data_IF_662407698128
#
_entry.id   IF_662407698128
#
_cell.length_a   1.000
_cell.length_b   1.000
_cell.length_c   1.000
_cell.angle_alpha   90.00
_cell.angle_beta   90.00
_cell.angle_gamma   90.00
#
_symmetry.space_group_name_H-M   'P 1'
#
loop_
_entity.id
_entity.type
_entity.pdbx_description
1 polymer ?
2 non-polymer ?
3 non-polymer ?
4 non-polymer ?
5 non-polymer ?
6 water ?
#
# COMPACT_ATOMS: atom_id res chain seq x y z
N UNK A 3 1.44 24.29 7.65
CA UNK A 3 0.76 25.38 6.90
C UNK A 3 -0.70 25.03 6.62
N UNK A 4 -1.61 25.89 7.08
CA UNK A 4 -3.04 25.67 6.87
C UNK A 4 -3.37 25.60 5.38
N UNK A 5 -2.53 26.24 4.57
CA UNK A 5 -2.73 26.26 3.13
C UNK A 5 -2.56 24.87 2.53
N UNK A 6 -1.52 24.15 2.93
CA UNK A 6 -1.27 22.81 2.41
C UNK A 6 -2.40 21.86 2.78
N UNK A 7 -2.91 21.98 3.99
CA UNK A 7 -4.01 21.14 4.42
C UNK A 7 -5.17 21.32 3.45
N UNK A 8 -5.60 22.57 3.25
CA UNK A 8 -6.71 22.86 2.36
C UNK A 8 -6.44 22.33 0.94
N UNK A 9 -5.22 22.54 0.45
CA UNK A 9 -4.85 22.07 -0.88
C UNK A 9 -4.95 20.56 -1.00
N UNK A 10 -4.37 19.86 -0.04
CA UNK A 10 -4.42 18.40 -0.05
C UNK A 10 -5.86 17.90 0.03
N UNK A 11 -6.63 18.44 0.97
CA UNK A 11 -8.03 18.01 1.14
C UNK A 11 -8.87 18.23 -0.12
N UNK A 12 -8.75 19.40 -0.73
CA UNK A 12 -9.50 19.72 -1.94
C UNK A 12 -9.21 18.66 -3.01
N UNK A 13 -7.93 18.30 -3.14
CA UNK A 13 -7.51 17.30 -4.12
C UNK A 13 -8.13 15.97 -3.75
N UNK A 14 -8.21 15.69 -2.45
CA UNK A 14 -8.78 14.44 -2.01
C UNK A 14 -10.25 14.42 -2.45
N UNK A 15 -10.96 15.52 -2.23
CA UNK A 15 -12.36 15.58 -2.65
C UNK A 15 -12.49 15.37 -4.13
N UNK A 16 -11.54 15.92 -4.88
CA UNK A 16 -11.54 15.80 -6.34
C UNK A 16 -11.38 14.34 -6.75
N UNK A 17 -10.45 13.64 -6.12
CA UNK A 17 -10.22 12.24 -6.45
C UNK A 17 -11.46 11.44 -6.10
N UNK A 18 -12.06 11.74 -4.95
CA UNK A 18 -13.27 11.05 -4.51
C UNK A 18 -14.45 11.32 -5.43
N UNK A 19 -14.58 12.57 -5.86
CA UNK A 19 -15.66 12.96 -6.74
C UNK A 19 -15.71 12.11 -8.00
N UNK A 20 -14.55 11.80 -8.55
CA UNK A 20 -14.46 10.98 -9.76
C UNK A 20 -15.07 9.61 -9.55
N UNK A 21 -15.08 9.12 -8.32
CA UNK A 21 -15.63 7.80 -8.03
C UNK A 21 -17.02 7.90 -7.43
N UNK A 22 -17.49 9.13 -7.20
CA UNK A 22 -18.81 9.32 -6.61
C UNK A 22 -18.79 9.02 -5.12
N UNK A 23 -17.66 9.27 -4.48
CA UNK A 23 -17.55 9.02 -3.04
C UNK A 23 -17.44 10.35 -2.30
N UNK A 24 -18.14 10.49 -1.19
CA UNK A 24 -18.12 11.72 -0.41
C UNK A 24 -17.09 11.62 0.71
N UNK A 25 -16.39 12.72 0.97
CA UNK A 25 -15.38 12.75 2.04
C UNK A 25 -15.99 13.24 3.36
N UNK A 26 -15.71 12.52 4.44
CA UNK A 26 -16.20 12.90 5.77
C UNK A 26 -15.15 13.80 6.39
N UNK A 27 -15.28 15.10 6.16
CA UNK A 27 -14.33 16.08 6.67
C UNK A 27 -14.00 15.95 8.16
N UNK A 28 -14.99 15.60 8.97
CA UNK A 28 -14.83 15.44 10.41
C UNK A 28 -13.81 14.36 10.74
N UNK A 29 -13.62 13.44 9.79
CA UNK A 29 -12.68 12.34 9.99
C UNK A 29 -11.36 12.59 9.27
N UNK A 30 -11.40 13.38 8.20
CA UNK A 30 -10.19 13.66 7.42
C UNK A 30 -9.40 14.89 7.85
N UNK A 31 -10.07 16.02 8.03
CA UNK A 31 -9.38 17.24 8.38
C UNK A 31 -8.55 17.16 9.66
N UNK A 32 -9.10 16.53 10.70
CA UNK A 32 -8.36 16.39 11.96
C UNK A 32 -7.03 15.69 11.73
N UNK A 33 -7.04 14.67 10.88
CA UNK A 33 -5.85 13.88 10.58
C UNK A 33 -4.82 14.64 9.74
N UNK A 34 -5.29 15.37 8.73
CA UNK A 34 -4.39 16.15 7.88
C UNK A 34 -3.77 17.28 8.68
N UNK A 35 -4.55 17.87 9.58
CA UNK A 35 -4.05 18.97 10.42
C UNK A 35 -2.91 18.48 11.29
N UNK A 36 -3.10 17.33 11.92
CA UNK A 36 -2.11 16.73 12.80
C UNK A 36 -0.79 16.52 12.07
N UNK A 37 -0.87 16.14 10.80
CA UNK A 37 0.34 15.91 10.02
C UNK A 37 0.50 16.98 8.94
N UNK A 38 0.08 18.21 9.23
CA UNK A 38 0.18 19.29 8.25
C UNK A 38 1.61 19.58 7.80
N UNK A 39 2.59 19.27 8.64
CA UNK A 39 3.99 19.53 8.28
C UNK A 39 4.53 18.62 7.18
N UNK A 40 3.89 17.48 6.96
CA UNK A 40 4.32 16.53 5.94
C UNK A 40 3.69 16.80 4.57
N UNK A 41 2.60 17.56 4.56
CA UNK A 41 1.86 17.87 3.34
C UNK A 41 2.57 18.84 2.42
N UNK A 42 3.78 19.25 2.79
CA UNK A 42 4.54 20.18 1.98
C UNK A 42 5.14 19.42 0.80
N UNK A 43 5.00 19.99 -0.40
CA UNK A 43 5.53 19.37 -1.60
C UNK A 43 7.05 19.28 -1.53
N UNK A 44 7.62 18.39 -2.34
CA UNK A 44 9.06 18.22 -2.36
C UNK A 44 9.50 16.80 -2.10
N UNK A 45 9.55 16.43 -0.82
CA UNK A 45 9.97 15.09 -0.46
C UNK A 45 8.85 14.30 0.21
N UNK A 46 7.62 14.60 -0.20
CA UNK A 46 6.42 13.96 0.33
C UNK A 46 5.76 13.05 -0.70
N UNK A 47 5.15 11.98 -0.23
CA UNK A 47 4.44 11.10 -1.14
C UNK A 47 2.99 11.05 -0.67
N UNK A 48 2.07 11.24 -1.61
CA UNK A 48 0.65 11.23 -1.32
C UNK A 48 -0.05 10.49 -2.44
N UNK A 49 -0.81 9.45 -2.09
CA UNK A 49 -1.52 8.64 -3.07
C UNK A 49 -3.00 8.53 -2.77
N UNK A 50 -3.81 8.64 -3.83
CA UNK A 50 -5.26 8.50 -3.71
C UNK A 50 -5.59 7.26 -4.52
N UNK A 51 -6.04 6.22 -3.84
CA UNK A 51 -6.32 4.93 -4.48
C UNK A 51 -7.78 4.47 -4.54
N UNK A 52 -8.14 3.92 -5.69
CA UNK A 52 -9.46 3.37 -5.94
C UNK A 52 -9.33 1.84 -6.03
N UNK A 53 -10.44 1.13 -5.89
CA UNK A 53 -10.46 -0.32 -5.97
C UNK A 53 -11.76 -0.78 -6.63
N UNK A 54 -11.72 -1.97 -7.23
CA UNK A 54 -12.90 -2.50 -7.91
C UNK A 54 -13.75 -3.36 -6.98
N UNK A 55 -14.88 -3.80 -7.52
CA UNK A 55 -15.79 -4.65 -6.78
C UNK A 55 -16.29 -4.11 -5.46
N UNK A 56 -16.02 -4.87 -4.40
CA UNK A 56 -16.43 -4.54 -3.04
C UNK A 56 -16.01 -3.16 -2.55
N UNK A 57 -14.76 -2.79 -2.81
CA UNK A 57 -14.23 -1.51 -2.35
C UNK A 57 -14.39 -0.39 -3.36
N UNK A 58 -15.31 -0.56 -4.30
CA UNK A 58 -15.54 0.44 -5.33
C UNK A 58 -16.20 1.71 -4.78
N UNK A 59 -16.85 1.59 -3.63
CA UNK A 59 -17.54 2.71 -3.00
C UNK A 59 -16.65 3.42 -1.98
N UNK A 60 -15.35 3.19 -2.08
CA UNK A 60 -14.41 3.80 -1.15
C UNK A 60 -13.21 4.43 -1.84
N UNK A 61 -12.50 5.25 -1.08
CA UNK A 61 -11.30 5.94 -1.58
C UNK A 61 -10.24 6.02 -0.46
N UNK A 62 -9.10 5.40 -0.69
CA UNK A 62 -8.01 5.42 0.29
C UNK A 62 -6.97 6.49 -0.05
N UNK A 63 -6.29 6.96 0.98
CA UNK A 63 -5.22 7.93 0.82
C UNK A 63 -4.03 7.50 1.67
N UNK A 64 -2.84 7.73 1.14
CA UNK A 64 -1.60 7.39 1.82
C UNK A 64 -0.75 8.65 1.82
N UNK A 65 -0.20 8.97 2.99
CA UNK A 65 0.61 10.17 3.16
C UNK A 65 1.90 9.79 3.85
N UNK A 66 3.03 10.14 3.23
CA UNK A 66 4.33 9.82 3.83
C UNK A 66 4.54 10.73 5.05
N UNK A 67 5.27 10.24 6.03
CA UNK A 67 5.58 10.99 7.25
C UNK A 67 7.02 10.69 7.65
N UNK A 68 7.89 11.72 7.62
CA UNK A 68 9.29 11.48 7.99
C UNK A 68 9.43 10.99 9.43
N UNK A 69 10.40 10.10 9.66
CA UNK A 69 10.62 9.56 11.00
C UNK A 69 10.89 10.68 12.00
N UNK A 70 11.42 11.80 11.49
CA UNK A 70 11.73 12.93 12.36
C UNK A 70 10.49 13.42 13.10
N UNK A 71 9.31 13.16 12.53
CA UNK A 71 8.07 13.61 13.17
C UNK A 71 7.61 12.66 14.26
N UNK A 72 8.25 11.50 14.35
CA UNK A 72 7.88 10.54 15.38
C UNK A 72 6.80 9.57 14.97
N UNK A 73 6.77 8.43 15.68
CA UNK A 73 5.80 7.36 15.46
C UNK A 73 4.41 7.93 15.18
N UNK A 74 3.90 7.74 13.94
CA UNK A 74 2.57 8.26 13.56
C UNK A 74 1.38 7.68 14.35
N UNK A 75 1.46 6.39 14.68
CA UNK A 75 0.38 5.77 15.43
C UNK A 75 0.32 6.30 16.86
N UNK A 76 1.48 6.54 17.47
CA UNK A 76 1.53 7.08 18.81
C UNK A 76 0.87 8.45 18.77
N UNK A 77 1.03 9.14 17.66
CA UNK A 77 0.43 10.46 17.53
C UNK A 77 -1.09 10.39 17.47
N UNK A 78 -1.63 9.60 16.53
CA UNK A 78 -3.09 9.48 16.39
C UNK A 78 -3.77 8.97 17.67
N UNK A 79 -3.16 8.00 18.33
CA UNK A 79 -3.75 7.47 19.57
C UNK A 79 -3.74 8.55 20.66
N UNK A 80 -2.58 9.20 20.83
CA UNK A 80 -2.44 10.25 21.83
C UNK A 80 -3.37 11.43 21.54
N UNK A 81 -3.62 11.71 20.26
CA UNK A 81 -4.51 12.81 19.91
C UNK A 81 -5.98 12.43 19.98
N UNK A 82 -6.24 11.17 20.33
CA UNK A 82 -7.60 10.71 20.44
C UNK A 82 -8.29 10.45 19.10
N UNK A 83 -7.50 10.36 18.04
CA UNK A 83 -8.04 10.11 16.71
C UNK A 83 -8.37 8.63 16.47
N UNK A 84 -7.68 7.76 17.20
CA UNK A 84 -7.92 6.32 17.07
C UNK A 84 -7.72 5.61 18.40
N UNK A 85 -8.61 4.66 18.73
CA UNK A 85 -8.49 3.92 19.99
C UNK A 85 -7.55 2.73 19.86
N UNK A 86 -6.73 2.50 20.87
CA UNK A 86 -5.81 1.37 20.86
C UNK A 86 -6.63 0.08 20.75
N UNK A 87 -6.27 -0.79 19.80
CA UNK A 87 -7.00 -2.03 19.62
C UNK A 87 -6.85 -2.96 20.81
N UNK A 88 -5.79 -2.78 21.59
CA UNK A 88 -5.54 -3.62 22.75
C UNK A 88 -4.80 -4.88 22.33
N UNK A 89 -4.52 -4.97 21.02
CA UNK A 89 -3.83 -6.11 20.44
C UNK A 89 -2.38 -5.79 20.08
N UNK A 90 -1.58 -6.82 19.74
CA UNK A 90 -0.17 -6.64 19.37
C UNK A 90 0.05 -5.60 18.28
N UNK A 91 -0.96 -5.42 17.41
CA UNK A 91 -0.82 -4.45 16.32
C UNK A 91 -0.47 -3.06 16.83
N UNK A 92 -0.92 -2.72 18.04
CA UNK A 92 -0.65 -1.40 18.62
C UNK A 92 0.82 -1.18 18.92
N UNK A 93 1.57 -2.28 19.05
CA UNK A 93 2.99 -2.17 19.35
C UNK A 93 3.89 -2.46 18.17
N UNK A 94 3.35 -3.10 17.14
CA UNK A 94 4.14 -3.47 15.98
C UNK A 94 4.95 -2.34 15.35
N UNK A 95 4.33 -1.19 15.10
CA UNK A 95 5.08 -0.09 14.51
C UNK A 95 6.20 0.40 15.45
N UNK A 96 5.91 0.49 16.74
CA UNK A 96 6.90 0.93 17.71
C UNK A 96 8.05 -0.08 17.81
N UNK A 97 7.71 -1.37 17.83
CA UNK A 97 8.72 -2.42 17.91
C UNK A 97 9.59 -2.49 16.65
N UNK A 98 8.97 -2.31 15.49
CA UNK A 98 9.69 -2.36 14.25
C UNK A 98 10.80 -1.30 14.24
N UNK A 99 10.43 -0.06 14.56
CA UNK A 99 11.38 1.04 14.61
C UNK A 99 12.38 0.82 15.76
N UNK A 100 12.08 -0.14 16.63
CA UNK A 100 12.92 -0.44 17.77
C UNK A 100 13.90 -1.57 17.46
N UNK A 101 13.60 -2.36 16.44
CA UNK A 101 14.45 -3.47 16.07
C UNK A 101 15.15 -3.28 14.73
N UNK A 102 14.54 -2.50 13.85
CA UNK A 102 15.11 -2.29 12.53
C UNK A 102 15.15 -0.82 12.13
N UNK A 103 16.06 -0.48 11.20
CA UNK A 103 16.23 0.89 10.70
C UNK A 103 15.04 1.28 9.84
N UNK A 104 14.37 2.38 10.18
CA UNK A 104 13.23 2.83 9.42
C UNK A 104 13.57 4.18 8.79
N UNK A 105 13.53 4.25 7.46
CA UNK A 105 13.86 5.47 6.73
C UNK A 105 12.70 6.44 6.63
N UNK A 106 11.48 5.91 6.71
CA UNK A 106 10.30 6.77 6.60
C UNK A 106 9.02 6.08 7.05
N UNK A 107 8.05 6.90 7.44
CA UNK A 107 6.76 6.42 7.89
C UNK A 107 5.71 6.82 6.87
N UNK A 108 4.48 6.37 7.12
CA UNK A 108 3.34 6.72 6.28
C UNK A 108 2.05 6.38 7.02
N UNK A 109 1.04 7.23 6.82
CA UNK A 109 -0.26 7.02 7.43
C UNK A 109 -1.21 6.72 6.29
N UNK A 110 -2.23 5.94 6.59
CA UNK A 110 -3.19 5.53 5.59
C UNK A 110 -4.61 5.60 6.15
N UNK A 111 -5.52 6.19 5.39
CA UNK A 111 -6.91 6.26 5.83
C UNK A 111 -7.87 6.13 4.67
N UNK A 112 -9.18 6.18 4.93
CA UNK A 112 -10.21 6.09 3.89
C UNK A 112 -11.09 7.34 4.04
N UNK A 113 -11.48 7.95 2.93
CA UNK A 113 -12.26 9.18 2.98
C UNK A 113 -13.53 9.20 3.83
N UNK A 114 -14.16 8.06 4.03
CA UNK A 114 -15.37 8.03 4.86
C UNK A 114 -15.09 7.35 6.20
N UNK A 115 -14.08 6.49 6.25
CA UNK A 115 -13.76 5.79 7.49
C UNK A 115 -12.74 6.46 8.40
N UNK A 116 -11.82 7.21 7.81
CA UNK A 116 -10.78 7.87 8.59
C UNK A 116 -9.49 7.04 8.62
N UNK A 117 -8.60 7.35 9.56
CA UNK A 117 -7.33 6.65 9.73
C UNK A 117 -7.54 5.14 9.92
N UNK A 118 -6.65 4.33 9.36
CA UNK A 118 -6.76 2.88 9.52
C UNK A 118 -5.41 2.14 9.52
N UNK A 119 -4.38 2.79 8.97
CA UNK A 119 -3.09 2.13 8.92
C UNK A 119 -1.84 2.98 8.85
N UNK A 120 -0.70 2.33 9.11
CA UNK A 120 0.58 3.00 9.04
C UNK A 120 1.53 2.11 8.25
N UNK A 121 2.63 2.72 7.80
CA UNK A 121 3.65 2.03 7.02
C UNK A 121 5.02 2.29 7.64
N UNK A 122 5.93 1.32 7.46
CA UNK A 122 7.29 1.44 7.97
C UNK A 122 8.27 1.12 6.84
N UNK A 123 8.87 2.15 6.25
CA UNK A 123 9.83 1.99 5.16
C UNK A 123 11.24 1.72 5.68
N UNK A 124 11.94 0.82 5.02
CA UNK A 124 13.30 0.49 5.41
C UNK A 124 14.28 1.03 4.37
N UNK A 125 15.54 1.26 4.78
CA UNK A 125 16.55 1.77 3.86
C UNK A 125 16.73 0.79 2.71
N UNK A 126 16.72 1.30 1.48
CA UNK A 126 16.87 0.43 0.32
C UNK A 126 18.18 -0.36 0.33
N UNK A 127 19.25 0.26 0.80
CA UNK A 127 20.54 -0.39 0.85
C UNK A 127 20.73 -1.21 2.13
N UNK A 128 19.65 -1.37 2.88
CA UNK A 128 19.72 -2.14 4.12
C UNK A 128 18.34 -2.69 4.51
N UNK A 129 17.66 -3.32 3.55
CA UNK A 129 16.35 -3.88 3.81
C UNK A 129 16.44 -5.17 4.60
N UNK A 130 15.48 -5.39 5.51
CA UNK A 130 15.45 -6.60 6.33
C UNK A 130 14.93 -7.80 5.54
N UNK A 131 15.22 -8.98 6.06
CA UNK A 131 14.77 -10.21 5.43
C UNK A 131 13.61 -10.71 6.27
N UNK A 132 13.03 -11.83 5.86
CA UNK A 132 11.91 -12.44 6.56
C UNK A 132 12.33 -12.86 7.97
N UNK A 133 13.59 -13.25 8.11
CA UNK A 133 14.13 -13.69 9.41
C UNK A 133 14.14 -12.55 10.42
N UNK A 134 14.66 -11.40 10.00
CA UNK A 134 14.73 -10.25 10.89
C UNK A 134 13.33 -9.75 11.27
N UNK A 135 12.41 -9.77 10.30
CA UNK A 135 11.04 -9.33 10.55
C UNK A 135 10.28 -10.24 11.50
N UNK A 136 10.44 -11.54 11.32
CA UNK A 136 9.74 -12.50 12.16
C UNK A 136 10.23 -12.47 13.60
N UNK A 137 11.36 -11.81 13.84
CA UNK A 137 11.93 -11.72 15.18
C UNK A 137 11.26 -10.64 16.04
N UNK A 138 10.62 -9.67 15.40
CA UNK A 138 9.94 -8.60 16.12
C UNK A 138 8.84 -9.21 16.98
N UNK A 139 8.89 -8.99 18.30
CA UNK A 139 7.94 -9.50 19.30
C UNK A 139 6.47 -9.36 18.95
N UNK A 140 6.10 -8.19 18.46
CA UNK A 140 4.71 -7.92 18.11
C UNK A 140 4.33 -8.33 16.68
N UNK A 141 5.29 -8.85 15.92
CA UNK A 141 4.99 -9.28 14.55
C UNK A 141 4.16 -10.56 14.58
N UNK A 142 3.22 -10.70 13.64
CA UNK A 142 2.36 -11.88 13.57
C UNK A 142 3.20 -13.15 13.46
N UNK A 143 2.85 -14.20 14.21
CA UNK A 143 3.60 -15.46 14.16
C UNK A 143 3.63 -16.03 12.74
N UNK A 144 2.57 -15.73 11.99
CA UNK A 144 2.43 -16.20 10.61
C UNK A 144 3.64 -15.86 9.75
N UNK A 145 4.30 -14.73 10.03
CA UNK A 145 5.47 -14.36 9.24
C UNK A 145 6.52 -15.45 9.35
N UNK A 146 6.84 -15.86 10.58
CA UNK A 146 7.83 -16.92 10.78
C UNK A 146 7.35 -18.27 10.23
N UNK A 147 6.07 -18.56 10.42
CA UNK A 147 5.49 -19.82 9.93
C UNK A 147 5.43 -19.96 8.42
N UNK A 148 5.67 -18.86 7.71
CA UNK A 148 5.66 -18.87 6.26
C UNK A 148 7.04 -18.55 5.69
N UNK A 149 8.04 -18.44 6.57
CA UNK A 149 9.40 -18.12 6.14
C UNK A 149 9.94 -19.10 5.11
N UNK A 150 9.72 -20.39 5.33
CA UNK A 150 10.21 -21.39 4.40
C UNK A 150 9.57 -21.21 3.03
N UNK A 151 8.25 -21.04 3.02
CA UNK A 151 7.52 -20.85 1.78
C UNK A 151 8.01 -19.62 1.02
N UNK A 152 8.20 -18.51 1.74
CA UNK A 152 8.68 -17.28 1.13
C UNK A 152 10.01 -17.51 0.44
N UNK A 153 10.93 -18.18 1.14
CA UNK A 153 12.26 -18.47 0.59
C UNK A 153 12.17 -19.33 -0.66
N UNK A 154 11.24 -20.29 -0.65
CA UNK A 154 11.08 -21.17 -1.80
C UNK A 154 10.68 -20.40 -3.07
N UNK A 155 10.06 -19.24 -2.90
CA UNK A 155 9.66 -18.45 -4.06
C UNK A 155 10.49 -17.19 -4.27
N UNK A 156 11.62 -17.09 -3.57
CA UNK A 156 12.49 -15.95 -3.71
C UNK A 156 12.00 -14.65 -3.11
N UNK A 157 11.11 -14.74 -2.14
CA UNK A 157 10.58 -13.56 -1.45
C UNK A 157 11.46 -13.42 -0.22
N UNK A 158 12.39 -12.48 -0.27
CA UNK A 158 13.34 -12.28 0.81
C UNK A 158 13.39 -10.83 1.30
N UNK A 159 13.88 -9.94 0.46
CA UNK A 159 13.98 -8.53 0.82
C UNK A 159 12.62 -7.85 0.89
N UNK A 160 12.45 -7.04 1.93
CA UNK A 160 11.21 -6.30 2.17
C UNK A 160 11.54 -4.81 2.25
N UNK A 161 10.97 -4.03 1.34
CA UNK A 161 11.19 -2.60 1.28
C UNK A 161 10.39 -1.86 2.36
N UNK A 162 9.32 -2.50 2.85
CA UNK A 162 8.49 -1.89 3.89
C UNK A 162 7.37 -2.83 4.37
N UNK A 163 6.70 -2.42 5.43
CA UNK A 163 5.60 -3.18 6.01
C UNK A 163 4.48 -2.19 6.28
N UNK A 164 3.25 -2.68 6.37
CA UNK A 164 2.12 -1.82 6.71
C UNK A 164 1.29 -2.54 7.77
N UNK A 165 0.64 -1.77 8.63
CA UNK A 165 -0.22 -2.31 9.69
C UNK A 165 -1.63 -1.74 9.59
N UNK A 166 -2.62 -2.63 9.52
CA UNK A 166 -4.02 -2.23 9.45
C UNK A 166 -4.61 -2.47 10.83
N UNK A 167 -4.77 -1.40 11.60
CA UNK A 167 -5.30 -1.46 12.94
C UNK A 167 -6.78 -1.84 13.02
N UNK A 168 -7.50 -1.72 11.92
CA UNK A 168 -8.92 -2.06 11.92
C UNK A 168 -9.18 -3.52 11.61
N UNK A 169 -8.46 -4.07 10.64
CA UNK A 169 -8.64 -5.47 10.29
C UNK A 169 -7.59 -6.33 10.98
N UNK A 170 -6.68 -5.67 11.70
CA UNK A 170 -5.60 -6.36 12.41
C UNK A 170 -4.83 -7.26 11.46
N UNK A 171 -4.30 -6.65 10.40
CA UNK A 171 -3.53 -7.36 9.39
C UNK A 171 -2.23 -6.63 9.04
N UNK A 172 -1.24 -7.41 8.61
CA UNK A 172 0.08 -6.90 8.22
C UNK A 172 0.44 -7.27 6.78
N UNK A 173 0.98 -6.31 6.05
CA UNK A 173 1.43 -6.57 4.67
C UNK A 173 2.96 -6.54 4.64
N UNK A 174 3.55 -7.43 3.85
CA UNK A 174 5.00 -7.46 3.68
C UNK A 174 5.25 -7.13 2.23
N UNK A 175 5.85 -5.98 1.97
CA UNK A 175 6.12 -5.57 0.61
C UNK A 175 7.49 -6.05 0.14
N UNK A 176 7.52 -7.19 -0.55
CA UNK A 176 8.79 -7.73 -1.03
C UNK A 176 9.34 -6.94 -2.20
N UNK A 177 10.66 -6.81 -2.25
CA UNK A 177 11.28 -6.06 -3.32
C UNK A 177 12.41 -6.86 -3.98
N UNK A 178 13.04 -6.23 -4.96
CA UNK A 178 14.15 -6.86 -5.71
C UNK A 178 13.74 -8.27 -6.14
N UNK A 179 12.55 -8.39 -6.72
CA UNK A 179 12.03 -9.67 -7.17
C UNK A 179 12.79 -10.17 -8.39
N UNK A 180 13.01 -11.48 -8.43
CA UNK A 180 13.72 -12.09 -9.55
C UNK A 180 12.71 -12.46 -10.64
N UNK A 181 13.21 -12.58 -11.85
CA UNK A 181 12.37 -12.96 -12.98
C UNK A 181 11.77 -14.33 -12.72
N UNK A 182 12.57 -15.21 -12.12
CA UNK A 182 12.10 -16.56 -11.82
C UNK A 182 10.82 -16.52 -10.99
N UNK A 183 10.83 -15.69 -9.95
CA UNK A 183 9.70 -15.53 -9.06
C UNK A 183 8.39 -15.16 -9.77
N UNK A 184 8.49 -14.23 -10.74
CA UNK A 184 7.32 -13.74 -11.46
C UNK A 184 6.90 -14.55 -12.68
N UNK A 185 7.59 -15.66 -12.92
CA UNK A 185 7.26 -16.53 -14.03
C UNK A 185 5.89 -17.15 -13.80
N UNK A 186 5.17 -17.42 -14.88
CA UNK A 186 3.84 -18.00 -14.77
C UNK A 186 3.84 -19.28 -13.93
N UNK A 187 4.81 -20.17 -14.15
CA UNK A 187 4.87 -21.42 -13.39
C UNK A 187 5.05 -21.14 -11.90
N UNK A 188 5.92 -20.19 -11.57
CA UNK A 188 6.19 -19.84 -10.16
C UNK A 188 4.98 -19.19 -9.49
N UNK A 189 4.35 -18.26 -10.20
CA UNK A 189 3.17 -17.59 -9.68
C UNK A 189 2.05 -18.57 -9.39
N UNK A 190 1.76 -19.44 -10.35
CA UNK A 190 0.70 -20.43 -10.16
C UNK A 190 0.99 -21.35 -8.98
N UNK A 191 2.23 -21.80 -8.86
CA UNK A 191 2.61 -22.68 -7.75
C UNK A 191 2.36 -21.97 -6.42
N UNK A 192 2.76 -20.71 -6.36
CA UNK A 192 2.60 -19.91 -5.15
C UNK A 192 1.14 -19.77 -4.77
N UNK A 193 0.32 -19.24 -5.68
CA UNK A 193 -1.10 -19.05 -5.39
C UNK A 193 -1.76 -20.37 -4.96
N UNK A 194 -1.37 -21.48 -5.58
CA UNK A 194 -1.94 -22.77 -5.20
C UNK A 194 -1.58 -23.14 -3.76
N UNK A 195 -0.34 -22.91 -3.36
CA UNK A 195 0.06 -23.22 -1.99
C UNK A 195 -0.71 -22.37 -0.99
N UNK A 196 -0.99 -21.12 -1.35
CA UNK A 196 -1.70 -20.22 -0.43
C UNK A 196 -3.22 -20.35 -0.53
N UNK A 197 -3.67 -21.14 -1.50
CA UNK A 197 -5.09 -21.36 -1.69
C UNK A 197 -5.78 -20.09 -2.17
N UNK A 198 -5.18 -19.41 -3.12
CA UNK A 198 -5.78 -18.19 -3.63
C UNK A 198 -6.31 -18.34 -5.03
N UNK A 199 -7.06 -17.32 -5.45
CA UNK A 199 -7.65 -17.27 -6.77
C UNK A 199 -6.56 -17.44 -7.83
N UNK A 200 -6.80 -18.33 -8.78
CA UNK A 200 -5.85 -18.59 -9.85
C UNK A 200 -5.98 -17.54 -10.94
N UNK A 201 -4.93 -16.72 -11.15
CA UNK A 201 -4.97 -15.67 -12.18
C UNK A 201 -4.91 -16.26 -13.60
N UNK A 202 -5.62 -15.63 -14.54
CA UNK A 202 -5.61 -16.10 -15.91
C UNK A 202 -4.45 -15.47 -16.67
N UNK A 203 -4.44 -15.65 -17.98
CA UNK A 203 -3.40 -15.13 -18.85
C UNK A 203 -3.18 -13.63 -18.68
N UNK A 204 -4.28 -12.87 -18.64
CA UNK A 204 -4.15 -11.42 -18.48
C UNK A 204 -3.52 -11.16 -17.12
N UNK A 205 -4.05 -11.81 -16.10
CA UNK A 205 -3.52 -11.63 -14.76
C UNK A 205 -2.06 -12.01 -14.67
N UNK A 206 -1.70 -13.14 -15.27
CA UNK A 206 -0.33 -13.61 -15.25
C UNK A 206 0.61 -12.62 -15.93
N UNK A 207 0.17 -12.03 -17.03
CA UNK A 207 1.01 -11.07 -17.74
C UNK A 207 1.32 -9.88 -16.84
N UNK A 208 0.34 -9.46 -16.05
CA UNK A 208 0.48 -8.34 -15.12
C UNK A 208 1.50 -8.70 -14.03
N UNK A 209 1.36 -9.90 -13.48
CA UNK A 209 2.26 -10.37 -12.43
C UNK A 209 3.72 -10.30 -12.86
N UNK A 210 3.99 -10.74 -14.08
CA UNK A 210 5.35 -10.75 -14.60
C UNK A 210 5.95 -9.35 -14.62
N UNK A 211 5.10 -8.34 -14.83
CA UNK A 211 5.53 -6.94 -14.88
C UNK A 211 5.72 -6.32 -13.50
N UNK A 212 5.19 -6.98 -12.47
CA UNK A 212 5.25 -6.48 -11.11
C UNK A 212 6.64 -6.09 -10.59
N UNK A 213 6.68 -5.00 -9.84
CA UNK A 213 7.92 -4.52 -9.26
C UNK A 213 7.87 -4.82 -7.77
N UNK A 214 6.68 -5.15 -7.28
CA UNK A 214 6.49 -5.47 -5.87
C UNK A 214 5.36 -6.46 -5.65
N UNK A 215 5.53 -7.31 -4.65
CA UNK A 215 4.52 -8.30 -4.31
C UNK A 215 4.34 -8.34 -2.80
N UNK A 216 3.10 -8.33 -2.34
CA UNK A 216 2.89 -8.36 -0.92
C UNK A 216 1.74 -9.19 -0.42
N UNK A 217 2.04 -10.12 0.50
CA UNK A 217 1.02 -11.00 1.09
C UNK A 217 0.48 -10.24 2.28
N UNK A 218 -0.72 -10.59 2.71
CA UNK A 218 -1.33 -9.98 3.87
C UNK A 218 -1.42 -11.12 4.89
N UNK A 219 -1.00 -10.86 6.13
CA UNK A 219 -1.04 -11.88 7.19
C UNK A 219 -1.84 -11.34 8.37
N UNK A 220 -2.20 -12.23 9.30
CA UNK A 220 -2.97 -11.86 10.48
C UNK A 220 -2.47 -12.64 11.71
N UNK A 221 -2.87 -12.21 12.90
CA UNK A 221 -2.45 -12.85 14.16
C UNK A 221 -3.25 -14.08 14.59
N UNK A 222 -4.41 -14.27 13.97
CA UNK A 222 -5.28 -15.38 14.28
C UNK A 222 -4.72 -16.71 13.79
N UNK A 223 -4.58 -16.86 12.47
CA UNK A 223 -4.05 -18.08 11.88
C UNK A 223 -2.76 -17.84 11.10
N UNK A 224 -2.17 -18.91 10.58
CA UNK A 224 -0.94 -18.78 9.82
C UNK A 224 -1.21 -18.77 8.33
N UNK A 225 -2.49 -18.69 7.96
CA UNK A 225 -2.90 -18.67 6.57
C UNK A 225 -2.88 -17.25 6.02
N UNK A 226 -2.24 -17.07 4.86
CA UNK A 226 -2.16 -15.75 4.24
C UNK A 226 -3.54 -15.35 3.72
N UNK A 227 -3.99 -14.16 4.10
CA UNK A 227 -5.31 -13.66 3.70
C UNK A 227 -5.43 -13.35 2.22
N UNK A 228 -4.37 -12.78 1.64
CA UNK A 228 -4.39 -12.43 0.23
C UNK A 228 -2.99 -12.03 -0.22
N UNK A 229 -2.80 -12.04 -1.53
CA UNK A 229 -1.51 -11.68 -2.11
C UNK A 229 -1.73 -10.68 -3.24
N UNK A 230 -1.00 -9.57 -3.19
CA UNK A 230 -1.13 -8.54 -4.19
C UNK A 230 0.12 -8.27 -5.02
N UNK A 231 -0.09 -8.16 -6.33
CA UNK A 231 0.99 -7.84 -7.27
C UNK A 231 0.84 -6.37 -7.66
N UNK A 232 1.91 -5.60 -7.54
CA UNK A 232 1.87 -4.17 -7.86
C UNK A 232 2.74 -3.82 -9.08
N UNK A 233 2.19 -3.00 -9.97
CA UNK A 233 2.89 -2.56 -11.17
C UNK A 233 2.90 -1.03 -11.14
N UNK A 234 4.06 -0.41 -11.38
CA UNK A 234 4.14 1.04 -11.38
C UNK A 234 4.34 1.48 -12.83
N UNK A 235 3.60 2.49 -13.27
CA UNK A 235 3.70 2.92 -14.66
C UNK A 235 3.04 4.26 -14.95
N UNK A 236 3.35 4.86 -16.09
CA UNK A 236 2.72 6.12 -16.46
C UNK A 236 1.58 5.80 -17.42
N UNK A 237 1.47 4.53 -17.80
CA UNK A 237 0.42 4.05 -18.70
C UNK A 237 -0.90 3.95 -17.97
N UNK A 238 -1.93 4.68 -18.43
CA UNK A 238 -3.26 4.68 -17.81
C UNK A 238 -4.22 3.56 -18.22
N UNK A 239 -3.76 2.61 -19.01
CA UNK A 239 -4.62 1.52 -19.47
C UNK A 239 -4.17 0.14 -19.03
N UNK A 240 -3.43 0.04 -17.92
CA UNK A 240 -2.92 -1.25 -17.47
C UNK A 240 -3.78 -2.11 -16.54
N UNK A 241 -4.98 -1.66 -16.18
CA UNK A 241 -5.80 -2.46 -15.27
C UNK A 241 -5.96 -3.89 -15.83
N UNK A 242 -5.50 -4.89 -15.06
CA UNK A 242 -5.59 -6.29 -15.49
C UNK A 242 -6.99 -6.89 -15.36
N UNK A 243 -7.98 -6.24 -15.97
CA UNK A 243 -9.37 -6.68 -15.92
C UNK A 243 -9.99 -6.82 -17.32
N UNK A 244 -10.83 -7.83 -17.51
CA UNK A 244 -11.49 -8.05 -18.79
C UNK A 244 -12.88 -7.39 -18.77
N UNK A 245 -13.26 -6.85 -17.61
CA UNK A 245 -14.57 -6.19 -17.46
C UNK A 245 -14.57 -4.81 -18.12
N UNK A 246 -15.54 -4.60 -19.00
CA UNK A 246 -15.67 -3.34 -19.72
C UNK A 246 -15.78 -2.17 -18.75
N UNK A 247 -16.47 -2.42 -17.64
CA UNK A 247 -16.64 -1.38 -16.63
C UNK A 247 -15.33 -0.96 -15.98
N UNK A 248 -14.50 -1.93 -15.62
CA UNK A 248 -13.21 -1.64 -15.00
C UNK A 248 -12.30 -0.94 -15.98
N UNK A 249 -12.25 -1.44 -17.21
CA UNK A 249 -11.39 -0.84 -18.23
C UNK A 249 -11.68 0.66 -18.34
N UNK A 250 -12.95 1.02 -18.45
CA UNK A 250 -13.32 2.42 -18.58
C UNK A 250 -13.11 3.25 -17.32
N UNK A 251 -13.58 2.74 -16.19
CA UNK A 251 -13.46 3.46 -14.93
C UNK A 251 -12.01 3.70 -14.50
N UNK A 252 -11.17 2.67 -14.56
CA UNK A 252 -9.76 2.83 -14.16
C UNK A 252 -9.00 3.78 -15.08
N UNK A 253 -9.34 3.75 -16.36
CA UNK A 253 -8.68 4.63 -17.31
C UNK A 253 -9.07 6.08 -17.04
N UNK A 254 -10.35 6.29 -16.71
CA UNK A 254 -10.84 7.63 -16.41
C UNK A 254 -10.11 8.20 -15.21
N UNK A 255 -9.98 7.39 -14.17
CA UNK A 255 -9.31 7.80 -12.94
C UNK A 255 -7.82 8.08 -13.21
N UNK A 256 -7.17 7.17 -13.92
CA UNK A 256 -5.75 7.32 -14.23
C UNK A 256 -5.44 8.57 -15.07
N UNK A 257 -6.43 9.09 -15.79
CA UNK A 257 -6.20 10.28 -16.61
C UNK A 257 -6.80 11.57 -16.06
N UNK A 258 -7.47 11.50 -14.90
CA UNK A 258 -8.08 12.71 -14.35
C UNK A 258 -7.80 12.95 -12.87
N UNK A 259 -7.19 11.97 -12.21
CA UNK A 259 -6.88 12.10 -10.79
C UNK A 259 -5.97 13.30 -10.56
N UNK A 260 -6.20 14.07 -9.48
CA UNK A 260 -5.37 15.24 -9.19
C UNK A 260 -3.90 14.93 -8.94
N UNK A 261 -3.03 15.85 -9.33
CA UNK A 261 -1.59 15.68 -9.15
C UNK A 261 -0.92 17.05 -9.22
N UNK A 262 0.03 17.29 -8.33
CA UNK A 262 0.70 18.59 -8.28
C UNK A 262 1.95 18.73 -9.15
N UNK A 263 2.60 17.61 -9.44
CA UNK A 263 3.83 17.66 -10.24
C UNK A 263 3.65 17.89 -11.74
N UNK A 264 2.89 18.93 -12.10
CA UNK A 264 2.67 19.27 -13.50
C UNK A 264 4.04 19.39 -14.15
N UNK A 265 4.19 18.83 -15.35
CA UNK A 265 5.46 18.86 -16.03
C UNK A 265 5.88 17.42 -16.25
N UNK A 266 5.25 16.51 -15.51
CA UNK A 266 5.52 15.09 -15.66
C UNK A 266 4.19 14.35 -15.75
N UNK A 267 4.24 13.14 -16.29
CA UNK A 267 3.05 12.32 -16.40
C UNK A 267 2.68 11.82 -15.00
N UNK A 268 1.42 11.47 -14.83
CA UNK A 268 0.91 10.95 -13.57
C UNK A 268 1.57 9.62 -13.24
N UNK A 269 2.09 9.49 -12.03
CA UNK A 269 2.68 8.22 -11.60
C UNK A 269 1.51 7.38 -11.12
N UNK A 270 1.42 6.14 -11.58
CA UNK A 270 0.33 5.25 -11.21
C UNK A 270 0.81 3.92 -10.70
N UNK A 271 0.13 3.39 -9.70
CA UNK A 271 0.49 2.08 -9.18
C UNK A 271 -0.76 1.23 -9.20
N UNK A 272 -0.72 0.20 -10.04
CA UNK A 272 -1.85 -0.70 -10.16
C UNK A 272 -1.61 -1.92 -9.28
N UNK A 273 -2.70 -2.55 -8.84
CA UNK A 273 -2.57 -3.73 -8.02
C UNK A 273 -3.57 -4.82 -8.39
N UNK A 274 -3.07 -6.06 -8.43
CA UNK A 274 -3.89 -7.22 -8.72
C UNK A 274 -3.87 -7.98 -7.41
N UNK A 275 -5.02 -8.06 -6.76
CA UNK A 275 -5.11 -8.74 -5.49
C UNK A 275 -5.86 -10.04 -5.62
N UNK A 276 -5.27 -11.10 -5.10
CA UNK A 276 -5.85 -12.42 -5.17
C UNK A 276 -6.27 -12.86 -3.77
N UNK A 277 -7.55 -13.17 -3.61
CA UNK A 277 -8.07 -13.63 -2.34
C UNK A 277 -8.50 -15.08 -2.56
N UNK A 278 -8.81 -15.82 -1.48
CA UNK A 278 -9.23 -17.22 -1.58
C UNK A 278 -10.27 -17.54 -2.66
N UNK A 279 -11.29 -16.70 -2.80
CA UNK A 279 -12.33 -16.96 -3.78
C UNK A 279 -12.49 -15.94 -4.91
N UNK A 280 -11.56 -15.01 -5.05
CA UNK A 280 -11.69 -14.01 -6.10
C UNK A 280 -10.51 -13.07 -6.22
N UNK A 281 -10.58 -12.19 -7.20
CA UNK A 281 -9.52 -11.20 -7.43
C UNK A 281 -10.16 -9.86 -7.68
N UNK A 282 -9.52 -8.80 -7.20
CA UNK A 282 -10.04 -7.47 -7.46
C UNK A 282 -8.88 -6.59 -7.87
N UNK A 283 -9.20 -5.42 -8.39
CA UNK A 283 -8.19 -4.52 -8.90
C UNK A 283 -8.10 -3.23 -8.13
N UNK A 284 -6.89 -2.67 -8.11
CA UNK A 284 -6.63 -1.42 -7.42
C UNK A 284 -5.77 -0.52 -8.27
N UNK A 285 -5.86 0.77 -7.98
CA UNK A 285 -5.11 1.76 -8.71
C UNK A 285 -4.85 2.99 -7.84
N UNK A 286 -3.58 3.28 -7.63
CA UNK A 286 -3.20 4.43 -6.84
C UNK A 286 -2.68 5.49 -7.80
N UNK A 287 -3.25 6.68 -7.73
CA UNK A 287 -2.83 7.78 -8.57
C UNK A 287 -2.14 8.73 -7.62
N UNK A 288 -0.85 8.93 -7.84
CA UNK A 288 -0.03 9.77 -6.99
C UNK A 288 -0.29 11.25 -7.16
N UNK A 289 -0.47 11.93 -6.03
CA UNK A 289 -0.72 13.36 -6.00
C UNK A 289 0.62 14.07 -5.76
N UNK A 290 1.49 13.40 -5.02
CA UNK A 290 2.83 13.87 -4.70
C UNK A 290 3.78 12.72 -4.98
N UNK A 291 4.91 13.01 -5.59
CA UNK A 291 5.92 12.00 -5.87
C UNK A 291 7.29 12.53 -5.50
N UNK A 292 8.24 11.61 -5.43
CA UNK A 292 9.62 11.94 -5.10
C UNK A 292 10.52 11.19 -6.08
N UNK A 293 11.84 11.30 -5.91
CA UNK A 293 12.77 10.62 -6.79
C UNK A 293 12.64 9.10 -6.72
N UNK A 294 12.12 8.61 -5.59
CA UNK A 294 11.92 7.17 -5.42
C UNK A 294 11.03 6.64 -6.53
N UNK A 295 9.85 7.26 -6.70
CA UNK A 295 8.91 6.85 -7.73
C UNK A 295 9.53 7.05 -9.10
N UNK A 296 10.25 8.15 -9.28
CA UNK A 296 10.89 8.43 -10.56
C UNK A 296 11.91 7.34 -10.92
N UNK A 297 12.64 6.88 -9.90
CA UNK A 297 13.62 5.83 -10.13
C UNK A 297 12.95 4.52 -10.44
N UNK A 298 11.84 4.25 -9.76
CA UNK A 298 11.10 3.00 -9.98
C UNK A 298 10.55 2.94 -11.39
N UNK A 299 10.03 4.07 -11.88
CA UNK A 299 9.48 4.15 -13.24
C UNK A 299 10.54 3.86 -14.28
N UNK A 300 11.75 4.37 -14.06
CA UNK A 300 12.83 4.15 -15.00
C UNK A 300 13.24 2.69 -15.02
N UNK A 301 13.22 2.06 -13.85
CA UNK A 301 13.61 0.67 -13.72
C UNK A 301 12.56 -0.36 -14.15
N UNK A 302 11.28 -0.10 -13.86
CA UNK A 302 10.25 -1.08 -14.19
C UNK A 302 9.25 -0.67 -15.24
N UNK A 303 9.26 0.59 -15.67
CA UNK A 303 8.33 1.02 -16.69
C UNK A 303 9.06 1.53 -17.93
#
# INVERSE_FOLDING_TARGET
MSEAADVERVYAAMEEAAGLLGVACARDKIYPLLSTFQDTLVEGGSVVVFSMASGRHSTELDFSISVPTSHGDPYATVVEKGLFPATGHPVDDLLADTQKHLPVSMFAIDGEVTGGFKKTYAFFPTDNMPGVAELSAIPSMPPAVAENAELFARYGLDKVQMTSMDYKKRQVNLYFSELSAQTLEAESVLALVRELGLHVPNELGLKFCKRSFSVYPTLNWETGKIDRLCFAVISNDPTLVPSSDEGDIEKFHNYATKAPYAYVGEKRTLVYGLTLSPKEEYYKLGAYYHITDVQRGLLKAFDSLED
#
